data_IF_718054533195
#
_entry.id   IF_718054533195
#
_cell.length_a   1.000
_cell.length_b   1.000
_cell.length_c   1.000
_cell.angle_alpha   90.00
_cell.angle_beta   90.00
_cell.angle_gamma   90.00
#
_symmetry.space_group_name_H-M   'P 1'
#
loop_
_entity.id
_entity.type
_entity.pdbx_description
1 polymer ?
#
# COMPACT_ATOMS: atom_id res chain seq x y z
N UNK A 1 -26.63 -4.08 -22.11
CA UNK A 1 -26.19 -2.63 -21.63
C UNK A 1 -24.79 -3.53 -21.79
N UNK A 2 -24.00 -2.81 -22.56
CA UNK A 2 -22.48 -3.07 -22.75
C UNK A 2 -22.04 -2.48 -21.77
N UNK A 3 -21.02 -2.86 -20.52
CA UNK A 3 -20.16 -2.12 -19.71
C UNK A 3 -18.76 -2.20 -20.12
N UNK A 4 -18.64 -0.54 -20.85
CA UNK A 4 -17.26 -0.48 -21.37
C UNK A 4 -16.63 -0.14 -19.87
N UNK A 5 -15.39 -1.78 -20.04
CA UNK A 5 -14.70 -1.46 -18.69
C UNK A 5 -13.36 -0.24 -19.43
N UNK A 6 -13.13 0.64 -19.00
CA UNK A 6 -12.46 1.77 -18.98
C UNK A 6 -10.96 0.99 -19.19
N UNK A 7 -10.25 0.60 -20.17
CA UNK A 7 -8.96 0.15 -20.25
C UNK A 7 -8.00 0.75 -19.67
N UNK A 8 -7.31 0.65 -18.01
CA UNK A 8 -6.28 1.46 -17.56
C UNK A 8 -5.39 1.14 -18.08
N UNK A 9 -4.69 2.30 -18.64
CA UNK A 9 -3.56 2.30 -19.56
C UNK A 9 -2.12 2.28 -18.11
N UNK A 10 -1.70 1.40 -18.25
CA UNK A 10 -0.26 0.26 -17.66
C UNK A 10 1.06 1.62 -18.02
N UNK A 11 1.30 1.59 -17.59
CA UNK A 11 2.43 2.63 -17.43
C UNK A 11 3.85 1.35 -17.27
N UNK A 12 4.98 1.34 -18.15
CA UNK A 12 6.25 0.83 -17.93
C UNK A 12 6.89 1.78 -16.78
N UNK A 13 7.61 1.12 -15.80
CA UNK A 13 8.34 1.75 -15.05
C UNK A 13 9.47 0.54 -14.62
N UNK A 14 10.79 1.38 -14.69
CA UNK A 14 12.35 0.90 -14.61
C UNK A 14 12.75 0.12 -13.34
N UNK A 15 11.27 -0.29 -11.98
CA UNK A 15 11.81 -0.12 -10.73
C UNK A 15 11.61 -1.61 -10.42
N UNK A 16 12.39 -2.05 -9.62
CA UNK A 16 12.15 -3.27 -9.36
C UNK A 16 13.30 -3.71 -7.75
N UNK A 17 12.55 -4.88 -7.03
CA UNK A 17 13.56 -4.82 -5.64
C UNK A 17 13.09 -4.05 -4.88
N UNK A 18 14.61 -4.22 -3.74
CA UNK A 18 14.31 -3.47 -2.96
C UNK A 18 13.85 -1.55 -3.43
N UNK A 19 14.45 -1.11 -4.36
CA UNK A 19 14.01 0.40 -5.00
C UNK A 19 12.87 0.80 -5.19
N UNK A 20 11.54 -0.28 -5.54
CA UNK A 20 10.85 -0.11 -6.06
C UNK A 20 9.74 -0.33 -4.31
N UNK A 21 10.26 -0.83 -3.47
CA UNK A 21 9.51 -0.64 -1.90
C UNK A 21 9.85 0.95 -1.26
N UNK A 22 10.86 1.40 -1.47
CA UNK A 22 11.16 3.04 -0.89
C UNK A 22 10.25 3.97 -1.86
N UNK A 23 9.50 3.79 -3.04
CA UNK A 23 8.37 4.09 -3.72
C UNK A 23 6.93 4.72 -3.14
N UNK A 24 7.15 5.63 -2.45
CA UNK A 24 5.73 5.11 -1.54
C UNK A 24 4.06 5.08 -2.87
N UNK A 25 4.44 6.08 -3.69
CA UNK A 25 3.66 6.01 -4.76
C UNK A 25 3.67 4.38 -5.45
N UNK A 26 4.59 3.89 -5.61
CA UNK A 26 4.79 2.25 -6.57
C UNK A 26 4.59 1.24 -5.18
N UNK A 27 4.98 1.49 -4.04
CA UNK A 27 4.71 0.39 -3.06
C UNK A 27 3.23 0.26 -2.60
N UNK A 28 3.04 -1.20 -2.62
CA UNK A 28 1.68 -1.61 -2.79
C UNK A 28 1.62 -2.55 -1.21
N UNK A 29 3.38 -3.09 -0.48
CA UNK A 29 3.48 -3.98 0.68
C UNK A 29 2.69 -5.32 0.21
N UNK A 30 2.02 -6.02 1.62
CA UNK A 30 1.61 -7.40 0.94
C UNK A 30 0.65 -7.20 0.19
N UNK A 31 0.10 -6.28 -0.78
CA UNK A 31 -0.71 -6.08 -1.51
C UNK A 31 -0.14 -6.30 -3.00
N UNK A 32 1.51 -6.65 -3.32
CA UNK A 32 1.58 -7.32 -3.82
C UNK A 32 1.07 -8.69 -4.27
N UNK A 33 0.32 -9.08 -5.54
CA UNK A 33 0.23 -10.30 -6.11
C UNK A 33 1.44 -11.37 -5.84
N UNK A 34 1.29 -12.44 -6.18
CA UNK A 34 2.31 -13.73 -6.19
C UNK A 34 3.07 -13.11 -7.16
N UNK A 35 2.22 -13.08 -8.58
CA UNK A 35 2.76 -12.64 -10.01
C UNK A 35 3.43 -11.41 -10.10
N UNK A 36 3.25 -10.00 -9.47
CA UNK A 36 3.35 -9.26 -9.33
C UNK A 36 5.10 -8.94 -8.44
N UNK A 37 4.95 -10.00 -7.69
CA UNK A 37 6.40 -10.00 -6.57
C UNK A 37 7.77 -10.93 -7.54
N UNK A 38 6.84 -12.20 -8.27
CA UNK A 38 7.98 -12.56 -9.12
C UNK A 38 8.44 -11.67 -10.52
N UNK A 39 7.74 -10.60 -11.15
CA UNK A 39 8.42 -9.88 -12.00
C UNK A 39 8.67 -8.57 -12.07
N UNK A 40 8.57 -7.83 -10.32
CA UNK A 40 9.58 -7.11 -9.74
C UNK A 40 10.59 -7.65 -9.02
N UNK A 41 11.02 -8.62 -8.50
CA UNK A 41 11.57 -9.75 -7.70
C UNK A 41 11.58 -9.08 -6.49
N UNK A 42 10.54 -8.96 -5.81
CA UNK A 42 10.33 -8.81 -4.42
C UNK A 42 9.75 -10.73 -3.43
N UNK A 43 10.43 -11.62 -4.51
CA UNK A 43 10.20 -12.53 -3.75
C UNK A 43 11.32 -12.70 -2.39
N UNK A 44 10.55 -12.85 -1.30
CA UNK A 44 11.59 -12.53 -0.10
C UNK A 44 11.75 -11.82 0.74
N UNK A 45 11.32 -10.55 0.04
CA UNK A 45 11.31 -9.07 0.48
C UNK A 45 10.19 -8.44 1.12
N UNK A 46 8.85 -9.60 1.03
CA UNK A 46 7.68 -9.10 1.85
C UNK A 46 6.98 -10.22 2.31
N UNK A 47 6.41 -10.40 3.46
CA UNK A 47 5.82 -11.08 4.61
C UNK A 47 4.94 -12.05 2.84
N UNK A 48 5.25 -13.86 3.33
CA UNK A 48 3.84 -14.36 2.67
C UNK A 48 2.46 -14.09 2.39
N UNK A 49 1.42 -13.69 3.07
CA UNK A 49 0.42 -12.88 3.20
C UNK A 49 0.18 -12.06 1.72
N UNK A 50 -0.77 -12.14 1.23
CA UNK A 50 -1.37 -11.62 0.09
C UNK A 50 -2.46 -11.02 0.82
N UNK A 51 -2.50 -9.35 1.14
CA UNK A 51 -3.82 -8.79 1.43
C UNK A 51 -4.10 -7.82 0.59
N UNK A 52 -4.94 -7.78 0.26
CA UNK A 52 -6.43 -6.12 -0.51
C UNK A 52 -5.70 -4.97 0.06
N UNK A 53 -5.92 -4.03 -0.42
CA UNK A 53 -5.84 -2.72 0.23
C UNK A 53 -6.43 -1.96 1.51
N UNK A 54 -7.89 -2.70 1.03
CA UNK A 54 -9.00 -2.92 1.93
C UNK A 54 -9.10 -3.67 2.86
N UNK A 55 -7.97 -5.17 2.90
CA UNK A 55 -7.56 -5.48 4.24
C UNK A 55 -6.82 -5.04 4.74
N UNK A 56 -5.73 -4.27 4.51
CA UNK A 56 -4.36 -3.41 5.42
C UNK A 56 -5.32 -2.55 5.89
N UNK A 57 -6.13 -1.50 5.39
CA UNK A 57 -6.88 -0.18 5.41
C UNK A 57 -7.67 -1.01 6.75
N UNK A 58 -8.24 -1.97 6.97
CA UNK A 58 -8.84 -2.29 8.02
C UNK A 58 -8.28 -2.45 9.75
N UNK A 59 -6.81 -3.14 8.64
CA UNK A 59 -6.28 -3.55 10.12
C UNK A 59 -5.49 -2.25 10.32
N UNK A 60 -5.06 -1.35 9.69
CA UNK A 60 -4.22 -0.30 10.03
C UNK A 60 -5.03 0.61 10.76
N UNK A 61 -6.44 1.08 10.51
CA UNK A 61 -7.25 1.58 11.37
C UNK A 61 -7.58 0.71 13.12
N UNK A 62 -7.89 -0.28 13.09
CA UNK A 62 -7.69 -1.14 14.02
C UNK A 62 -6.72 -0.63 14.92
N UNK A 63 -5.27 -0.64 14.17
CA UNK A 63 -4.17 -0.23 14.72
C UNK A 63 -3.96 1.17 15.27
N UNK A 64 -4.59 2.11 14.61
CA UNK A 64 -4.75 3.48 14.44
C UNK A 64 -5.53 3.43 15.97
N UNK A 65 -6.54 3.21 15.80
CA UNK A 65 -7.73 3.10 17.31
C UNK A 65 -6.84 2.41 18.67
N UNK A 66 -6.12 2.13 18.73
CA UNK A 66 -5.02 1.10 19.76
C UNK A 66 -4.08 2.32 20.22
N UNK A 67 -4.00 3.87 19.53
CA UNK A 67 -3.14 4.57 19.57
C UNK A 67 -3.55 5.47 20.92
N UNK A 68 -2.79 5.68 21.88
CA UNK A 68 -3.93 6.57 23.34
C UNK A 68 -3.46 7.79 23.06
N UNK A 69 -2.50 8.61 22.13
CA UNK A 69 -1.82 9.87 22.21
C UNK A 69 -2.28 10.34 20.28
N UNK A 70 -2.65 11.55 20.32
CA UNK A 70 -2.51 12.15 19.18
C UNK A 70 -1.39 12.26 18.28
N UNK A 71 -0.31 12.25 19.03
CA UNK A 71 1.11 12.08 18.79
C UNK A 71 1.30 10.88 18.07
N UNK A 72 1.35 9.85 18.65
CA UNK A 72 1.49 8.43 18.68
C UNK A 72 0.62 8.05 16.86
N UNK A 73 -0.67 9.00 16.55
CA UNK A 73 -1.67 8.39 15.69
C UNK A 73 -1.05 9.03 14.79
N UNK A 74 -0.68 10.85 14.79
CA UNK A 74 -0.05 11.33 14.05
C UNK A 74 1.49 10.65 13.18
N UNK A 75 1.84 9.93 14.11
CA UNK A 75 3.38 8.98 13.27
C UNK A 75 3.12 8.25 12.47
N UNK A 76 2.11 7.18 13.03
CA UNK A 76 1.65 6.12 12.70
C UNK A 76 1.08 6.38 10.91
N UNK A 77 -0.08 7.23 10.70
CA UNK A 77 -0.85 8.33 9.89
C UNK A 77 0.95 8.46 8.70
N UNK A 78 1.93 9.33 9.38
CA UNK A 78 2.52 9.60 8.62
C UNK A 78 3.76 8.57 8.07
N UNK A 79 3.97 7.31 8.84
CA UNK A 79 4.72 6.15 8.65
C UNK A 79 3.94 5.30 7.09
N UNK A 80 2.65 5.29 7.23
CA UNK A 80 1.75 4.80 6.29
C UNK A 80 1.80 5.86 4.81
N UNK A 81 1.87 6.97 4.98
CA UNK A 81 2.49 8.00 4.15
C UNK A 81 3.57 7.93 3.11
N UNK A 82 4.31 7.70 3.94
CA UNK A 82 5.83 7.30 3.70
C UNK A 82 6.31 6.10 3.44
N UNK A 83 5.33 5.12 2.66
CA UNK A 83 5.56 3.70 2.94
C UNK A 83 4.94 3.48 1.52
N UNK A 84 3.19 3.86 1.68
CA UNK A 84 2.05 3.14 1.08
C UNK A 84 1.24 4.16 0.67
N UNK A 85 1.55 5.64 -0.08
CA UNK A 85 0.68 6.15 -0.23
C UNK A 85 -0.96 5.89 -0.47
N UNK A 86 -1.28 5.04 -1.36
CA UNK A 86 -2.43 4.05 -1.80
C UNK A 86 -3.40 3.72 -1.27
N UNK A 87 -2.35 3.21 0.40
CA UNK A 87 -3.05 2.70 1.50
C UNK A 87 -3.57 4.03 2.29
N UNK A 88 -2.35 5.07 2.56
CA UNK A 88 -2.43 6.08 3.13
C UNK A 88 -4.13 6.99 2.60
N UNK A 89 -4.06 6.79 1.37
CA UNK A 89 -5.19 7.86 0.75
C UNK A 89 -6.54 6.80 0.68
N UNK A 90 -6.39 5.33 0.93
CA UNK A 90 -7.92 4.54 1.41
C UNK A 90 -7.95 4.52 3.19
N UNK A 91 -7.34 5.06 3.99
CA UNK A 91 -7.64 5.09 5.19
C UNK A 91 -8.51 6.21 5.73
N UNK A 92 -8.85 7.04 4.47
CA UNK A 92 -9.70 7.98 4.56
C UNK A 92 -9.30 9.21 6.17
N UNK A 93 -7.88 9.23 6.67
CA UNK A 93 -7.01 10.42 7.27
C UNK A 93 -6.63 11.25 6.22
N UNK A 94 -7.47 12.41 6.32
CA UNK A 94 -7.07 13.73 5.91
C UNK A 94 -5.82 13.89 7.02
N UNK A 95 -4.47 14.57 6.82
CA UNK A 95 -3.36 15.19 7.68
C UNK A 95 -4.22 16.15 7.81
N UNK A 96 -4.33 16.55 8.92
CA UNK A 96 -4.84 17.51 10.34
C UNK A 96 -3.89 19.21 9.33
#
# INVERSE_FOLDING_TARGET
>A
METTTKKARSLYIPYAGPVLLEFPLLNKGSAFSVEERRNFNLSGLLPEVVESIEEQAERAWLQYQGFKTEIDKHIYLRNIQDTNETLFLSTGAKPS
#
